data_IF_277271308106
#
_entry.id   IF_277271308106
#
_cell.length_a   1.000
_cell.length_b   1.000
_cell.length_c   1.000
_cell.angle_alpha   90.00
_cell.angle_beta   90.00
_cell.angle_gamma   90.00
#
_symmetry.space_group_name_H-M   'P 1'
#
loop_
_entity.id
_entity.type
_entity.pdbx_description
1 polymer ?
#
# COMPACT_ATOMS: atom_id res chain seq x y z
N UNK A 1 7.62 10.28 23.00
CA UNK A 1 8.01 11.64 22.65
C UNK A 1 6.81 12.39 22.41
N UNK A 2 7.35 13.67 22.64
CA UNK A 2 5.41 14.26 22.41
C UNK A 2 5.24 14.47 21.04
N UNK A 3 4.08 14.18 20.20
CA UNK A 3 3.67 14.60 18.75
C UNK A 3 4.25 15.49 18.59
N UNK A 4 3.86 17.11 19.36
CA UNK A 4 4.49 18.14 18.94
C UNK A 4 5.77 18.09 18.45
N UNK A 5 6.93 17.02 19.02
CA UNK A 5 8.16 16.73 18.92
C UNK A 5 8.38 16.25 17.38
N UNK A 6 7.49 15.40 17.32
CA UNK A 6 7.71 14.70 16.25
C UNK A 6 7.08 15.25 14.91
N UNK A 7 6.05 16.24 14.65
CA UNK A 7 5.56 16.70 13.97
C UNK A 7 6.43 18.15 13.15
N UNK A 8 7.18 18.63 14.10
CA UNK A 8 8.25 19.88 14.14
C UNK A 8 9.60 19.43 13.16
N UNK A 9 9.79 17.92 13.10
CA UNK A 9 10.87 17.76 12.40
C UNK A 9 10.15 17.44 10.86
N UNK A 10 9.11 17.59 10.62
CA UNK A 10 8.31 17.27 9.41
C UNK A 10 7.93 18.98 8.92
N UNK A 11 8.36 20.12 9.34
CA UNK A 11 7.92 20.99 9.61
C UNK A 11 6.57 21.52 9.73
N UNK A 12 6.12 20.72 10.29
CA UNK A 12 4.88 21.06 11.15
C UNK A 12 4.61 21.99 12.31
N UNK A 13 4.37 23.40 12.61
CA UNK A 13 4.45 24.41 13.33
C UNK A 13 3.31 24.03 14.39
N UNK A 14 3.29 24.00 15.67
CA UNK A 14 2.40 24.00 16.52
C UNK A 14 1.39 24.83 16.27
N UNK A 15 0.86 26.15 16.07
CA UNK A 15 0.05 26.79 15.23
C UNK A 15 -0.86 25.96 14.17
N UNK A 16 0.10 25.70 13.28
CA UNK A 16 -0.71 24.87 12.20
C UNK A 16 -1.32 23.28 13.07
N UNK A 17 -0.71 22.94 13.19
CA UNK A 17 -1.01 21.69 14.33
C UNK A 17 -2.64 21.64 14.80
N UNK A 18 -2.52 22.71 15.61
CA UNK A 18 -3.61 23.25 16.90
C UNK A 18 -4.80 23.51 15.60
N UNK A 19 -4.31 24.43 14.70
CA UNK A 19 -5.74 25.01 13.55
C UNK A 19 -6.24 23.68 12.94
N UNK A 20 -5.48 22.82 12.50
CA UNK A 20 -5.84 21.33 11.61
C UNK A 20 -6.83 20.41 12.73
N UNK A 21 -6.25 20.80 14.22
CA UNK A 21 -7.23 19.87 14.95
C UNK A 21 -8.58 20.31 15.16
N UNK A 22 -8.71 21.82 15.02
CA UNK A 22 -10.09 22.88 15.00
C UNK A 22 -10.91 22.11 13.68
N UNK A 23 -9.95 22.70 12.77
CA UNK A 23 -10.79 22.63 11.54
C UNK A 23 -11.27 20.86 10.80
N UNK A 24 -10.57 19.90 11.71
CA UNK A 24 -10.69 18.75 11.14
C UNK A 24 -9.83 17.95 10.35
N UNK A 25 -8.85 18.75 9.62
CA UNK A 25 -8.09 18.34 8.74
C UNK A 25 -7.05 17.47 9.84
N UNK A 26 -6.45 17.14 10.75
CA UNK A 26 -6.25 16.24 11.75
C UNK A 26 -7.11 15.55 12.46
N UNK A 27 -7.69 14.06 12.73
CA UNK A 27 -8.73 13.37 13.54
C UNK A 27 -7.94 12.42 14.18
N UNK A 28 -7.67 13.24 15.86
CA UNK A 28 -7.26 11.98 16.69
C UNK A 28 -8.23 11.07 16.70
N UNK A 29 -7.48 9.59 16.87
CA UNK A 29 -8.35 8.10 17.55
C UNK A 29 -7.32 7.29 18.30
N UNK A 30 -8.06 6.61 19.02
CA UNK A 30 -7.08 5.74 19.96
C UNK A 30 -7.20 4.46 19.46
N UNK A 31 -6.54 3.15 19.68
CA UNK A 31 -6.81 1.85 19.52
C UNK A 31 -5.91 1.10 20.78
N UNK A 32 -6.09 0.47 21.36
CA UNK A 32 -5.78 -0.71 22.21
C UNK A 32 -4.11 0.51 23.21
N UNK A 33 -5.16 1.84 23.76
CA UNK A 33 -4.69 2.36 24.55
C UNK A 33 -3.42 3.09 23.91
N UNK A 34 -3.35 3.84 22.39
CA UNK A 34 -2.54 4.28 21.49
C UNK A 34 -3.34 5.07 21.29
N UNK A 35 -2.93 6.37 21.26
CA UNK A 35 -3.69 7.10 20.48
C UNK A 35 -2.73 7.77 19.02
N UNK A 36 -3.55 7.87 17.66
CA UNK A 36 -3.06 8.64 17.23
C UNK A 36 -3.79 9.52 16.10
N UNK A 37 -3.11 10.02 15.49
CA UNK A 37 -3.45 11.19 14.77
C UNK A 37 -3.52 10.93 13.13
N UNK A 38 -4.76 10.71 11.92
CA UNK A 38 -5.01 10.43 11.08
C UNK A 38 -4.89 12.29 10.16
N UNK A 39 -4.48 11.98 9.53
CA UNK A 39 -4.64 13.07 8.52
C UNK A 39 -5.24 12.78 7.37
N UNK A 40 -6.53 14.02 7.44
CA UNK A 40 -7.87 13.47 6.47
C UNK A 40 -7.95 14.36 5.46
N UNK A 41 -7.02 15.36 5.65
CA UNK A 41 -7.22 16.81 5.12
C UNK A 41 -5.31 16.81 5.04
N UNK A 42 -4.49 17.44 3.36
CA UNK A 42 -3.28 18.02 3.33
C UNK A 42 -3.27 18.83 4.49
N UNK A 43 -2.19 18.96 5.25
CA UNK A 43 -1.35 19.84 6.49
C UNK A 43 -0.11 19.95 6.49
N UNK A 44 0.04 21.32 5.64
CA UNK A 44 1.40 21.10 5.44
C UNK A 44 2.09 20.20 4.33
N UNK A 45 3.01 19.12 4.44
CA UNK A 45 4.01 18.17 3.68
C UNK A 45 3.11 17.48 4.22
N UNK A 46 2.32 16.73 4.91
CA UNK A 46 1.26 15.58 5.24
C UNK A 46 0.40 15.21 4.25
N UNK A 47 0.27 14.40 3.76
CA UNK A 47 -0.78 13.99 2.91
C UNK A 47 -1.63 13.19 3.60
N UNK A 48 -3.01 13.14 3.12
CA UNK A 48 -4.38 12.67 3.64
C UNK A 48 -3.80 11.27 3.44
N UNK A 49 -4.33 10.57 4.63
CA UNK A 49 -4.02 9.07 4.92
C UNK A 49 -2.46 8.54 5.22
N UNK A 50 -1.78 9.94 5.57
CA UNK A 50 -0.68 9.57 6.59
C UNK A 50 -1.11 9.71 8.10
N UNK A 51 -0.52 8.67 8.87
CA UNK A 51 -0.60 8.40 10.44
C UNK A 51 0.09 9.20 11.49
N UNK A 52 0.21 10.43 12.33
CA UNK A 52 1.30 10.80 13.20
C UNK A 52 0.53 10.03 14.76
N UNK A 53 2.07 9.19 15.12
CA UNK A 53 1.76 8.37 16.41
C UNK A 53 3.59 9.24 17.07
N UNK A 54 3.37 9.39 18.57
CA UNK A 54 4.35 9.94 19.40
C UNK A 54 5.57 9.45 19.37
N UNK A 55 5.69 8.26 18.54
CA UNK A 55 6.35 7.42 17.85
C UNK A 55 7.44 7.58 16.56
N UNK A 56 6.43 8.17 15.68
CA UNK A 56 6.74 8.81 14.34
C UNK A 56 5.66 9.27 13.12
N UNK A 57 6.15 9.40 12.23
CA UNK A 57 4.97 9.63 11.40
C UNK A 57 5.20 8.72 10.15
N UNK A 58 4.07 8.02 10.20
CA UNK A 58 3.75 6.69 8.97
C UNK A 58 2.86 7.17 7.96
N UNK A 59 3.83 7.74 6.74
CA UNK A 59 3.56 8.51 5.81
C UNK A 59 2.08 7.45 4.88
N UNK A 60 1.47 8.33 4.64
CA UNK A 60 0.28 7.58 2.99
C UNK A 60 1.46 6.45 2.03
N UNK A 61 0.50 5.66 1.73
CA UNK A 61 0.94 4.88 0.92
C UNK A 61 0.64 5.81 -1.11
N UNK A 62 1.52 5.82 -1.70
CA UNK A 62 1.43 6.58 -2.42
C UNK A 62 0.22 6.13 -3.79
N UNK A 63 -0.40 7.07 -4.27
CA UNK A 63 -1.39 6.37 -5.49
C UNK A 63 -0.74 6.26 -6.66
N UNK A 64 -0.66 4.97 -7.41
CA UNK A 64 0.26 4.27 -8.28
C UNK A 64 -0.61 5.00 -9.56
N UNK A 65 0.04 5.80 -10.58
CA UNK A 65 -0.47 5.63 -11.53
C UNK A 65 -1.14 4.80 -12.19
N UNK A 66 -2.24 4.58 -13.19
CA UNK A 66 -2.14 3.79 -14.31
C UNK A 66 -1.97 4.56 -15.62
N UNK A 67 -1.32 3.40 -16.22
CA UNK A 67 -0.86 3.65 -17.70
C UNK A 67 -1.43 2.81 -18.42
N UNK A 68 -2.32 3.34 -20.04
CA UNK A 68 -3.60 2.70 -20.25
C UNK A 68 -3.05 1.37 -21.99
N UNK A 69 -2.00 2.74 -22.11
CA UNK A 69 -1.56 1.27 -23.27
C UNK A 69 0.05 1.09 -22.81
N UNK A 70 0.24 -0.13 -23.00
CA UNK A 70 1.33 -0.59 -22.10
C UNK A 70 2.75 -0.19 -22.70
N UNK A 71 3.05 -0.41 -24.17
CA UNK A 71 4.64 0.00 -25.13
C UNK A 71 4.42 1.71 -24.36
N UNK A 72 3.90 2.43 -24.73
CA UNK A 72 3.83 3.79 -24.31
C UNK A 72 3.86 4.76 -23.20
N UNK A 73 3.15 3.85 -22.38
CA UNK A 73 2.86 3.88 -21.05
C UNK A 73 4.42 3.68 -20.16
N UNK A 74 5.18 2.61 -20.47
CA UNK A 74 6.11 1.82 -20.28
C UNK A 74 7.16 3.04 -20.88
N UNK A 75 7.69 3.21 -21.85
CA UNK A 75 8.52 4.33 -22.68
C UNK A 75 8.54 5.66 -21.85
N UNK A 76 7.29 5.95 -21.48
CA UNK A 76 7.08 7.67 -20.89
C UNK A 76 7.87 7.70 -19.50
N UNK A 77 7.11 6.38 -18.85
CA UNK A 77 7.24 6.32 -17.19
C UNK A 77 9.12 6.40 -17.01
N UNK A 78 9.74 4.90 -18.17
CA UNK A 78 10.79 4.57 -17.83
C UNK A 78 11.67 4.76 -18.68
N UNK A 79 13.15 5.72 -18.12
CA UNK A 79 14.32 5.73 -18.70
C UNK A 79 15.45 4.53 -18.87
N UNK A 80 14.88 4.02 -17.17
CA UNK A 80 16.11 2.98 -16.74
C UNK A 80 15.21 1.92 -16.58
N UNK A 81 15.70 0.25 -16.32
CA UNK A 81 15.39 -0.77 -15.44
C UNK A 81 14.94 -0.36 -14.73
N UNK A 82 13.37 -1.52 -14.69
CA UNK A 82 12.58 -1.37 -13.66
C UNK A 82 12.53 -2.62 -13.23
N UNK A 83 11.78 -3.10 -11.71
CA UNK A 83 11.48 -4.40 -11.68
C UNK A 83 9.56 -4.58 -12.02
N UNK A 84 9.07 -5.94 -12.09
CA UNK A 84 7.68 -6.16 -11.80
C UNK A 84 7.06 -6.93 -11.41
N UNK A 85 5.81 -6.49 -10.40
CA UNK A 85 5.91 -7.62 -9.70
C UNK A 85 4.06 -7.76 -10.39
N UNK A 86 3.32 -8.54 -9.45
CA UNK A 86 1.85 -8.69 -9.37
C UNK A 86 1.12 -7.76 -9.17
N UNK A 87 0.19 -6.61 -9.77
CA UNK A 87 -0.99 -6.42 -8.65
C UNK A 87 -1.50 -7.38 -8.35
N UNK A 88 -2.09 -7.63 -7.00
CA UNK A 88 -2.92 -8.44 -6.06
C UNK A 88 -4.22 -7.82 -5.72
N UNK A 89 -5.27 -7.91 -6.11
CA UNK A 89 -6.46 -7.12 -5.62
C UNK A 89 -6.91 -7.48 -4.22
N UNK A 90 -6.93 -6.71 -3.33
CA UNK A 90 -7.20 -6.65 -2.28
C UNK A 90 -7.09 -5.50 -1.23
N UNK A 91 -7.13 -5.30 -0.04
CA UNK A 91 -6.88 -4.03 0.71
C UNK A 91 -5.69 -3.82 0.87
N UNK A 92 -4.80 -2.37 0.92
CA UNK A 92 -3.72 -2.29 1.35
C UNK A 92 -3.80 -1.84 2.95
N UNK A 93 -2.63 -2.66 3.20
CA UNK A 93 -2.21 -2.57 4.89
C UNK A 93 -0.86 -2.03 5.09
N UNK A 94 -0.93 -1.01 5.96
CA UNK A 94 1.11 -0.80 6.53
C UNK A 94 0.97 -1.17 7.95
N UNK A 95 1.87 -2.15 7.93
CA UNK A 95 2.37 -2.78 9.53
C UNK A 95 3.69 -2.03 10.08
N UNK A 96 3.49 -1.61 11.18
CA UNK A 96 4.43 -0.90 11.73
C UNK A 96 3.96 -0.83 13.66
N UNK A 97 5.26 -0.89 14.21
CA UNK A 97 5.61 -0.81 15.62
C UNK A 97 5.06 0.40 16.25
N UNK A 98 4.17 0.52 16.80
CA UNK A 98 4.35 1.71 17.66
C UNK A 98 4.60 1.19 19.17
N UNK A 99 5.55 1.71 19.93
CA UNK A 99 6.17 1.71 21.35
C UNK A 99 6.30 -0.10 20.61
N UNK A 100 5.68 -0.88 22.21
CA UNK A 100 5.42 -2.46 21.90
C UNK A 100 4.50 -3.19 21.13
N UNK A 101 3.89 -2.52 20.64
CA UNK A 101 2.68 -2.96 20.07
C UNK A 101 2.74 -2.80 18.62
N UNK A 102 1.95 -3.80 17.42
CA UNK A 102 2.34 -4.13 16.39
C UNK A 102 0.93 -3.20 15.86
N UNK A 103 0.59 -2.70 14.54
CA UNK A 103 -0.36 -2.25 13.86
C UNK A 103 -0.45 -2.41 12.66
N UNK A 104 -2.31 -2.64 12.24
CA UNK A 104 -2.03 -3.10 10.49
C UNK A 104 -2.94 -1.53 10.30
N UNK A 105 -2.35 -0.57 9.95
CA UNK A 105 -3.24 0.93 9.57
C UNK A 105 -3.74 0.65 7.75
N UNK A 106 -4.76 0.89 7.87
CA UNK A 106 -5.75 0.68 6.05
C UNK A 106 -5.00 2.06 5.56
N UNK A 107 -5.39 2.33 4.38
CA UNK A 107 -5.23 3.20 3.37
C UNK A 107 -5.95 4.10 3.57
N UNK A 108 -6.92 4.13 4.30
CA UNK A 108 -7.68 5.28 5.05
C UNK A 108 -7.13 5.72 6.20
N UNK A 109 -5.95 5.56 7.06
CA UNK A 109 -5.42 5.67 8.48
C UNK A 109 -5.81 5.30 9.45
N UNK A 110 -7.36 4.49 9.24
CA UNK A 110 -7.24 3.19 10.73
C UNK A 110 -6.91 2.15 10.83
N UNK A 111 -6.64 1.76 12.19
CA UNK A 111 -6.06 1.05 12.84
C UNK A 111 -7.23 0.19 12.45
N UNK A 112 -6.69 -1.37 11.03
CA UNK A 112 -8.08 -2.50 11.13
C UNK A 112 -7.79 -3.35 12.15
N UNK A 113 -8.59 -3.67 13.12
CA UNK A 113 -8.57 -4.88 14.15
C UNK A 113 -8.05 -6.12 13.35
N UNK A 114 -9.52 -6.08 12.49
CA UNK A 114 -9.54 -7.74 11.76
C UNK A 114 -7.90 -7.86 11.30
N UNK A 115 -7.09 -6.97 10.20
CA UNK A 115 -5.95 -7.60 10.31
C UNK A 115 -4.56 -7.21 11.20
N UNK A 116 -4.82 -6.76 12.41
CA UNK A 116 -4.02 -6.40 13.05
C UNK A 116 -3.76 -7.43 14.44
N UNK A 117 -4.99 -8.41 14.67
CA UNK A 117 -5.09 -9.54 15.10
C UNK A 117 -4.59 -11.02 14.45
N UNK A 118 -4.33 -10.68 12.82
CA UNK A 118 -4.25 -11.87 11.93
C UNK A 118 -2.43 -11.68 11.76
N UNK A 119 -1.70 -10.42 12.54
CA UNK A 119 -0.52 -10.25 12.35
C UNK A 119 0.08 -11.54 12.26
N UNK A 120 0.00 -12.57 13.12
CA UNK A 120 0.77 -14.03 13.41
C UNK A 120 0.02 -14.76 12.50
N UNK A 121 -0.68 -14.91 11.79
CA UNK A 121 -0.94 -15.47 10.57
C UNK A 121 -0.37 -15.23 9.37
N UNK A 122 0.36 -14.14 9.12
CA UNK A 122 0.47 -13.64 8.15
C UNK A 122 2.46 -13.51 7.81
N UNK A 123 3.12 -13.55 9.27
CA UNK A 123 4.64 -13.35 9.11
C UNK A 123 4.87 -13.46 11.04
N UNK A 124 6.26 -14.08 10.94
CA UNK A 124 7.17 -13.43 12.26
C UNK A 124 7.25 -12.58 12.02
N UNK A 125 5.83 -11.13 12.82
CA UNK A 125 6.30 -10.08 12.72
C UNK A 125 7.07 -8.80 13.89
N UNK A 126 6.68 -10.15 15.49
CA UNK A 126 7.56 -9.67 16.25
C UNK A 126 9.48 -9.83 16.03
N UNK A 127 9.67 -10.65 15.70
CA UNK A 127 11.24 -10.89 14.94
C UNK A 127 11.67 -9.83 13.85
N UNK A 128 10.75 -9.54 13.03
CA UNK A 128 11.00 -8.81 11.86
C UNK A 128 11.35 -7.42 12.85
N UNK A 129 10.12 -6.92 14.14
CA UNK A 129 10.26 -5.53 14.40
C UNK A 129 10.99 -5.74 16.11
N UNK A 130 11.61 -6.39 16.31
CA UNK A 130 12.16 -6.69 17.21
C UNK A 130 13.84 -6.00 16.47
N UNK A 131 14.09 -6.24 15.36
CA UNK A 131 15.25 -6.11 14.47
C UNK A 131 14.90 -4.74 13.87
N UNK A 132 13.99 -4.70 13.47
CA UNK A 132 13.70 -3.64 12.44
C UNK A 132 12.67 -2.65 13.23
N UNK A 133 13.18 -1.80 14.46
CA UNK A 133 11.58 -1.50 15.16
C UNK A 133 10.99 -0.11 13.79
N UNK A 134 12.12 0.28 13.35
CA UNK A 134 11.52 2.17 12.50
C UNK A 134 10.74 1.29 11.15
N UNK A 135 11.03 0.45 10.44
CA UNK A 135 10.77 0.07 9.43
C UNK A 135 9.04 -0.33 9.43
N UNK A 136 8.42 -0.11 8.09
CA UNK A 136 7.06 -0.05 7.99
C UNK A 136 7.04 -1.15 6.71
N UNK A 137 6.31 -2.62 7.06
CA UNK A 137 5.84 -3.62 6.09
C UNK A 137 4.58 -2.78 5.13
N UNK A 138 4.56 -3.26 4.31
CA UNK A 138 3.42 -2.53 3.41
C UNK A 138 2.76 -3.80 2.08
N UNK A 139 1.62 -3.61 2.63
CA UNK A 139 0.92 -5.17 1.94
C UNK A 139 -0.44 -4.80 1.28
N UNK A 140 -0.73 -5.93 0.66
CA UNK A 140 -2.14 -6.31 0.21
C UNK A 140 -2.75 -7.33 0.74
N UNK A 141 -3.85 -7.16 1.71
CA UNK A 141 -4.46 -8.33 2.04
C UNK A 141 -5.92 -8.79 1.33
N UNK A 142 -5.76 -10.03 1.04
CA UNK A 142 -6.56 -10.50 -0.10
C UNK A 142 -6.77 -12.30 0.01
N UNK A 143 -8.29 -12.32 -0.42
CA UNK A 143 -9.03 -13.09 -0.35
C UNK A 143 -10.46 -13.13 0.00
N UNK A 144 -11.18 -14.15 0.17
CA UNK A 144 -12.90 -14.32 0.08
C UNK A 144 -13.67 -13.64 1.31
N UNK A 145 -12.89 -14.11 2.76
CA UNK A 145 -13.14 -13.58 3.66
C UNK A 145 -12.40 -12.12 4.28
N UNK A 146 -11.85 -10.94 3.65
CA UNK A 146 -11.71 -9.84 3.26
C UNK A 146 -12.79 -8.79 3.63
N UNK A 147 -12.82 -8.34 4.57
CA UNK A 147 -14.05 -7.54 4.96
C UNK A 147 -14.40 -6.41 3.81
N UNK A 148 -13.23 -5.99 2.92
CA UNK A 148 -13.42 -4.68 2.50
C UNK A 148 -13.72 -4.71 0.90
N UNK A 149 -13.03 -5.34 0.84
CA UNK A 149 -13.16 -6.06 -1.00
C UNK A 149 -13.77 -7.72 -1.14
N UNK A 150 -14.74 -7.24 -1.94
CA UNK A 150 -14.86 -9.08 -2.33
C UNK A 150 -14.46 -9.50 -3.18
N UNK A 151 -13.62 -8.98 -3.85
CA UNK A 151 -12.59 -9.20 -5.01
C UNK A 151 -11.43 -9.98 -4.45
N UNK A 152 -11.38 -11.28 -4.67
CA UNK A 152 -10.25 -11.91 -4.25
C UNK A 152 -9.26 -12.48 -5.38
N UNK A 153 -7.76 -13.04 -5.65
CA UNK A 153 -7.00 -13.50 -6.70
C UNK A 153 -7.69 -15.01 -6.46
N UNK A 154 -7.71 -15.44 -7.74
CA UNK A 154 -8.33 -16.60 -7.73
C UNK A 154 -7.49 -17.65 -7.25
N UNK A 155 -6.03 -17.70 -7.13
CA UNK A 155 -5.55 -18.53 -5.99
C UNK A 155 -5.64 -18.30 -4.76
N UNK A 156 -6.03 -17.48 -4.04
CA UNK A 156 -6.29 -17.56 -2.85
C UNK A 156 -8.31 -17.64 -2.43
N UNK A 157 -8.27 -19.46 -2.43
CA UNK A 157 -9.31 -19.74 -2.31
C UNK A 157 -10.16 -19.84 -1.38
N UNK A 158 -9.52 -19.63 0.24
CA UNK A 158 -9.97 -19.70 1.31
C UNK A 158 -9.04 -18.75 2.27
N UNK A 159 -10.15 -17.79 3.00
CA UNK A 159 -9.55 -17.03 4.03
C UNK A 159 -9.21 -15.93 3.40
N UNK A 160 -7.77 -15.50 4.24
CA UNK A 160 -7.44 -14.23 3.23
C UNK A 160 -6.00 -14.73 3.51
N UNK A 161 -4.87 -13.98 2.64
CA UNK A 161 -3.21 -14.31 2.51
C UNK A 161 -2.96 -12.85 2.48
N UNK A 162 -1.90 -12.42 3.00
CA UNK A 162 -1.29 -11.07 3.16
C UNK A 162 0.14 -11.63 1.73
N UNK A 163 0.18 -10.55 1.12
CA UNK A 163 1.23 -10.04 0.44
C UNK A 163 1.96 -9.04 0.27
N UNK A 164 3.45 -8.97 0.86
CA UNK A 164 4.38 -7.86 0.90
C UNK A 164 4.40 -6.80 -0.27
N UNK A 165 4.53 -5.99 -0.71
CA UNK A 165 5.09 -5.24 -1.91
C UNK A 165 6.00 -4.21 -1.57
N UNK A 166 5.73 -3.52 -0.17
CA UNK A 166 6.71 -2.81 0.18
C UNK A 166 7.52 -1.82 1.44
N UNK A 167 8.29 -1.96 1.68
CA UNK A 167 9.08 -1.87 2.83
C UNK A 167 9.54 0.15 2.79
N UNK A 168 9.19 0.73 4.01
CA UNK A 168 9.39 1.60 3.85
C UNK A 168 9.47 2.34 5.26
N UNK A 169 10.45 3.62 5.58
CA UNK A 169 10.93 3.84 7.17
C UNK A 169 10.04 4.95 7.98
N UNK A 170 9.64 4.85 9.52
CA UNK A 170 8.86 6.09 9.73
C UNK A 170 9.70 7.20 9.63
N UNK A 171 9.16 8.50 9.45
CA UNK A 171 9.59 9.68 8.84
C UNK A 171 10.49 10.18 8.23
N UNK A 172 10.27 9.27 7.30
CA UNK A 172 10.59 9.59 5.58
C UNK A 172 9.71 8.84 4.92
N UNK A 173 9.47 10.04 3.74
CA UNK A 173 8.77 9.80 2.61
C UNK A 173 9.57 9.15 1.50
N UNK A 174 11.40 8.34 1.55
CA UNK A 174 11.68 8.07 0.76
C UNK A 174 11.82 6.44 0.58
N UNK A 175 11.70 6.24 -0.68
CA UNK A 175 11.85 5.03 -1.27
C UNK A 175 12.98 3.99 -0.84
N UNK A 176 12.03 2.29 -0.20
CA UNK A 176 14.02 1.72 -0.04
C UNK A 176 14.18 1.00 -1.84
N UNK A 177 15.26 0.93 -1.91
CA UNK A 177 15.68 0.20 -3.05
C UNK A 177 14.95 -1.38 -3.51
N UNK A 178 14.56 -1.75 -4.69
CA UNK A 178 13.60 -2.59 -4.48
C UNK A 178 14.44 -4.08 -4.02
N UNK A 179 15.86 -4.25 -4.47
CA UNK A 179 16.74 -5.15 -4.40
C UNK A 179 16.75 -4.92 -1.91
N UNK A 180 16.94 -4.34 -2.15
CA UNK A 180 16.94 -3.98 -0.78
C UNK A 180 15.85 -4.48 0.57
N UNK A 181 14.51 -4.25 -0.16
CA UNK A 181 13.29 -4.48 0.32
C UNK A 181 13.15 -6.39 -0.16
N UNK A 182 13.41 -6.94 -0.89
CA UNK A 182 13.59 -8.58 -1.34
C UNK A 182 14.26 -9.02 -0.74
N UNK A 183 16.03 -8.06 -0.54
CA UNK A 183 16.33 -9.43 0.67
C UNK A 183 15.58 -9.12 2.04
N UNK A 184 15.31 -8.16 2.43
CA UNK A 184 14.42 -7.81 4.30
C UNK A 184 13.35 -9.23 3.60
N UNK A 185 12.38 -9.05 2.73
CA UNK A 185 11.47 -10.06 2.36
C UNK A 185 11.81 -11.63 3.09
N UNK A 186 12.90 -11.77 1.72
CA UNK A 186 13.75 -13.03 2.16
C UNK A 186 14.12 -13.62 3.09
N UNK A 187 14.83 -12.77 3.97
CA UNK A 187 15.25 -13.06 5.31
C UNK A 187 14.64 -13.18 6.92
N UNK A 188 13.17 -12.63 6.45
CA UNK A 188 12.23 -12.64 7.25
C UNK A 188 11.26 -13.89 6.61
N UNK A 189 11.39 -14.14 5.72
CA UNK A 189 10.23 -15.34 5.23
C UNK A 189 8.84 -14.36 5.06
N UNK A 190 8.71 -13.01 4.67
CA UNK A 190 7.28 -11.94 4.80
C UNK A 190 7.26 -12.70 3.09
N UNK A 191 5.88 -13.03 3.41
CA UNK A 191 4.93 -13.89 1.94
C UNK A 191 4.70 -12.41 1.29
N UNK A 192 5.27 -12.54 -0.22
CA UNK A 192 5.12 -11.29 -1.15
C UNK A 192 4.33 -11.75 -2.51
N UNK A 193 4.15 -10.56 -3.25
CA UNK A 193 3.52 -10.58 -4.32
C UNK A 193 4.58 -11.38 -5.00
N UNK A 194 3.77 -11.76 -6.19
CA UNK A 194 4.63 -12.60 -7.45
C UNK A 194 5.69 -10.77 -7.93
N UNK A 195 7.13 -11.97 -7.89
CA UNK A 195 8.24 -10.99 -8.50
C UNK A 195 8.59 -11.59 -10.05
N UNK A 196 8.10 -11.19 -10.74
CA UNK A 196 7.96 -11.14 -12.09
C UNK A 196 10.09 -11.33 -13.17
N UNK A 197 10.66 -9.86 -12.48
CA UNK A 197 11.89 -10.08 -12.35
C UNK A 197 12.05 -8.68 -13.09
N UNK A 198 13.76 -8.59 -13.30
CA UNK A 198 14.03 -6.93 -13.61
C UNK A 198 14.03 -6.56 -15.06
N UNK A 199 13.05 -5.76 -15.97
CA UNK A 199 13.17 -5.45 -17.24
C UNK A 199 13.34 -4.19 -18.15
N UNK A 200 13.19 -3.57 -19.15
CA UNK A 200 13.42 -2.51 -19.95
C UNK A 200 12.40 -2.40 -20.67
N UNK A 201 12.30 -1.16 -21.03
CA UNK A 201 11.72 -0.65 -21.86
C UNK A 201 11.39 -1.53 -23.60
N UNK A 202 12.56 -2.16 -23.74
CA UNK A 202 13.13 -3.31 -25.12
C UNK A 202 11.88 -4.49 -24.38
N UNK A 203 11.32 -4.94 -23.26
CA UNK A 203 11.30 -6.14 -23.19
C UNK A 203 9.50 -6.33 -23.22
N UNK A 204 8.92 -5.35 -24.06
CA UNK A 204 7.61 -5.38 -24.12
C UNK A 204 7.00 -6.68 -24.14
N UNK A 205 7.57 -7.44 -25.13
CA UNK A 205 6.66 -8.68 -25.68
C UNK A 205 6.94 -10.09 -24.52
N UNK A 206 8.06 -9.93 -23.21
CA UNK A 206 7.79 -10.18 -22.35
C UNK A 206 6.58 -10.16 -21.11
N UNK A 207 6.86 -8.54 -21.23
CA UNK A 207 5.42 -7.97 -20.28
C UNK A 207 4.31 -8.56 -20.93
N UNK A 208 3.67 -8.02 -22.43
CA UNK A 208 2.66 -8.86 -22.52
C UNK A 208 1.87 -10.28 -22.36
N UNK A 209 3.23 -11.07 -22.68
CA UNK A 209 3.08 -12.34 -22.22
C UNK A 209 2.18 -12.52 -20.74
N UNK A 210 3.50 -11.96 -19.35
CA UNK A 210 2.95 -12.04 -18.37
C UNK A 210 1.58 -11.49 -18.13
N UNK A 211 0.79 -10.15 -18.80
CA UNK A 211 0.14 -9.52 -18.95
C UNK A 211 -0.91 -10.61 -19.12
N UNK A 212 -1.27 -11.07 -20.73
CA UNK A 212 -1.90 -12.70 -20.86
C UNK A 212 -2.50 -13.06 -19.55
N UNK A 213 -1.12 -13.89 -19.66
CA UNK A 213 -0.79 -14.97 -18.96
C UNK A 213 -2.31 -15.00 -17.13
N UNK A 214 -1.71 -13.58 -16.56
CA UNK A 214 -2.65 -12.63 -15.75
C UNK A 214 -3.91 -12.44 -15.68
N UNK A 215 -4.31 -12.05 -16.84
CA UNK A 215 -5.69 -12.25 -17.56
C UNK A 215 -6.19 -13.38 -17.58
N UNK A 216 -5.70 -14.29 -18.24
CA UNK A 216 -6.09 -15.69 -18.12
C UNK A 216 -6.77 -15.92 -17.04
N UNK A 217 -5.99 -15.77 -16.38
CA UNK A 217 -5.91 -16.07 -14.43
C UNK A 217 -6.76 -15.37 -13.91
N UNK A 218 -7.47 -15.01 -14.54
CA UNK A 218 -8.24 -13.47 -13.21
C UNK A 218 -7.77 -12.65 -12.49
N UNK A 219 -5.98 -12.65 -12.89
CA UNK A 219 -5.84 -11.50 -11.85
C UNK A 219 -5.69 -10.29 -12.00
N UNK A 220 -5.47 -9.04 -11.55
CA UNK A 220 -5.74 -7.58 -11.76
C UNK A 220 -4.71 -7.16 -12.41
N UNK A 221 -3.20 -7.53 -12.45
CA UNK A 221 -2.34 -6.62 -13.36
C UNK A 221 -0.85 -6.71 -12.64
N UNK A 222 -0.12 -5.73 -13.21
CA UNK A 222 1.54 -5.50 -13.08
C UNK A 222 1.08 -4.32 -12.30
N UNK A 223 2.12 -4.13 -11.47
CA UNK A 223 3.03 -3.01 -11.15
C UNK A 223 4.47 -3.18 -11.54
N UNK A 224 4.53 -1.63 -12.01
CA UNK A 224 6.38 -1.38 -12.07
C UNK A 224 6.88 -0.42 -11.45
N UNK A 225 8.01 -1.07 -10.73
CA UNK A 225 9.20 -0.36 -10.12
C UNK A 225 9.98 -0.07 -10.32
N UNK A 226 10.58 1.32 -10.65
CA UNK A 226 11.66 1.66 -11.25
C UNK A 226 12.81 1.42 -10.04
N UNK A 227 14.66 1.80 -10.56
CA UNK A 227 14.97 1.54 -10.28
C UNK A 227 15.91 2.43 -9.73
N UNK A 228 15.30 4.02 -10.46
CA UNK A 228 16.09 4.92 -9.79
C UNK A 228 14.85 6.01 -9.75
N UNK A 229 15.15 6.36 -8.15
CA UNK A 229 14.30 6.95 -7.27
C UNK A 229 13.72 8.44 -8.05
N UNK A 230 13.86 8.98 -9.43
CA UNK A 230 13.37 9.90 -9.92
C UNK A 230 12.28 10.04 -10.66
N UNK A 231 11.93 8.37 -10.91
CA UNK A 231 11.08 8.22 -11.80
C UNK A 231 9.57 7.14 -10.94
N UNK A 232 8.53 7.13 -11.58
CA UNK A 232 7.16 7.25 -10.72
C UNK A 232 7.17 5.65 -10.97
N UNK A 233 6.71 5.21 -9.88
CA UNK A 233 5.64 3.68 -9.72
C UNK A 233 4.56 3.55 -10.90
N UNK A 234 4.34 3.02 -11.48
CA UNK A 234 3.10 2.79 -12.34
C UNK A 234 2.76 1.40 -12.46
N UNK A 235 1.11 1.20 -12.79
CA UNK A 235 0.58 -0.14 -12.89
C UNK A 235 -0.52 -0.27 -13.94
N UNK A 236 -0.62 -1.30 -14.52
CA UNK A 236 -1.20 -1.70 -15.87
C UNK A 236 -2.33 -2.88 -15.15
N UNK A 237 -3.87 -2.64 -15.56
CA UNK A 237 -4.59 -3.54 -15.69
C UNK A 237 -5.10 -4.62 -16.30
N UNK A 238 -5.68 -5.64 -16.43
CA UNK A 238 -5.54 -6.53 -17.49
C UNK A 238 -6.73 -6.27 -17.49
N UNK A 239 -7.53 -6.66 -19.04
CA UNK A 239 -8.78 -5.98 -19.52
C UNK A 239 -9.96 -7.08 -18.78
N UNK A 240 -9.80 -8.22 -18.48
CA UNK A 240 -10.97 -8.96 -17.24
C UNK A 240 -10.95 -8.47 -16.19
N UNK A 241 -9.98 -7.62 -15.49
CA UNK A 241 -10.24 -6.90 -14.40
C UNK A 241 -11.16 -5.84 -14.16
N UNK A 242 -10.42 -4.90 -15.88
CA UNK A 242 -11.19 -3.67 -15.76
C UNK A 242 -12.59 -3.89 -16.13
N UNK A 243 -12.90 -5.13 -17.11
CA UNK A 243 -14.64 -5.24 -16.93
C UNK A 243 -15.40 -5.60 -15.79
N UNK A 244 -14.46 -6.53 -14.84
CA UNK A 244 -15.40 -6.53 -13.27
C UNK A 244 -15.43 -4.97 -12.86
N UNK A 245 -14.37 -4.33 -12.79
CA UNK A 245 -14.89 -2.69 -12.04
C UNK A 245 -15.76 -2.55 -13.01
N UNK A 246 -16.13 -1.99 -14.12
CA UNK A 246 -16.89 -1.62 -14.98
C UNK A 246 -18.76 -2.11 -14.57
N UNK A 247 -18.55 -3.27 -14.48
CA UNK A 247 -19.88 -4.36 -14.06
C UNK A 247 -19.91 -4.15 -12.65
N UNK A 248 -19.24 -3.91 -11.54
CA UNK A 248 -19.49 -3.63 -10.30
C UNK A 248 -20.18 -1.84 -10.11
N UNK A 249 -19.91 -1.14 -10.63
CA UNK A 249 -19.78 0.06 -10.83
C UNK A 249 -21.07 0.42 -11.63
N UNK A 250 -21.86 -0.24 -12.26
CA UNK A 250 -22.58 0.04 -13.40
C UNK A 250 -23.85 -0.61 -12.31
N UNK A 251 -23.71 -1.95 -12.08
CA UNK A 251 -24.76 -2.55 -11.29
C UNK A 251 -25.15 -1.58 -9.50
N UNK A 252 -24.08 -1.32 -8.87
CA UNK A 252 -23.75 0.85 -8.07
C UNK A 252 -25.00 1.07 -8.70
N UNK A 253 -24.30 2.15 -10.00
CA UNK A 253 -25.56 3.22 -10.34
C UNK A 253 -27.24 2.55 -10.62
N UNK A 254 -27.53 1.50 -10.90
CA UNK A 254 -28.65 0.79 -11.11
C UNK A 254 -29.35 0.75 -9.62
N UNK A 255 -28.51 0.43 -9.12
CA UNK A 255 -29.31 0.18 -7.15
C UNK A 255 -29.87 1.68 -7.26
N UNK A 256 -29.06 3.10 -7.40
CA UNK A 256 -28.91 3.96 -7.05
C UNK A 256 -30.29 4.70 -7.53
N UNK A 257 -30.53 4.13 -9.19
CA UNK A 257 -31.56 4.89 -9.56
C UNK A 257 -32.66 4.47 -9.49
N UNK A 258 -32.33 3.09 -8.96
CA UNK A 258 -33.83 2.30 -8.36
C UNK A 258 -34.39 2.84 -6.88
N UNK A 259 -33.70 3.43 -6.38
CA UNK A 259 -34.11 4.40 -5.10
C UNK A 259 -34.84 5.93 -5.20
N UNK A 260 -35.05 6.11 -6.33
CA UNK A 260 -35.29 7.54 -6.67
C UNK A 260 -36.69 7.58 -8.12
#
# INVERSE_FOLDING_TARGET
MSVLKIVSKVNITESLWNESLKDRSIMPDEFDGITYYRIVKKVGELKKGTVVTDSGVIYDFPRIARIMHLENGIELAFNNPFYVEEKVDGYNVRIVKVHDQVFAFTRGSYVCPFSTDRLVDFFDYENFFKENPDLIVCGEIAGPENPYNRESPPYVAEDVSFFAFDIRTKNSDRQIPVEKRYKLFDEYKIPTVTRFGRYTSSDIKDLKKHIQSLNEKGCEGLVFKPTDASEKIVKYVTAGSCLRDMKVTSSLMVEYQAEF
#
